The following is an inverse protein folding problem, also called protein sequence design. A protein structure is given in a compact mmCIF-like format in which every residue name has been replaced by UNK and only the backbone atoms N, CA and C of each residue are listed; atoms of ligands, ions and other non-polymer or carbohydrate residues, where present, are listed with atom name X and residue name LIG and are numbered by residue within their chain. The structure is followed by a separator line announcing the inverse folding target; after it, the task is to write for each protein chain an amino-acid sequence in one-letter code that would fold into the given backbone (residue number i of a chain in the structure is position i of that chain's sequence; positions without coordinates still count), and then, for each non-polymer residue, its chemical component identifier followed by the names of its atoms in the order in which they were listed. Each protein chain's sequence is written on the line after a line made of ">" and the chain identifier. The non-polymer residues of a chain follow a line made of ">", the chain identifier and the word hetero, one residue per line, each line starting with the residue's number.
data_IF_038996286259
#
_entry.id   IF_038996286259
#
_cell.length_a   1.000
_cell.length_b   1.000
_cell.length_c   1.000
_cell.angle_alpha   90.00
_cell.angle_beta   90.00
_cell.angle_gamma   90.00
#
_symmetry.space_group_name_H-M   'P 1'
#
loop_
_entity.id
_entity.type
_entity.pdbx_description
1 polymer ?
#
# COMPACT_ATOMS: atom_id res chain seq x y z
N UNK A 1 25.77 -19.52 -13.66
CA UNK A 1 24.90 -18.49 -13.95
C UNK A 1 23.48 -18.86 -13.34
N UNK A 2 23.26 -18.55 -12.09
CA UNK A 2 21.48 -19.18 -11.83
C UNK A 2 20.76 -18.05 -12.43
N UNK A 3 19.71 -19.00 -13.08
CA UNK A 3 18.35 -17.99 -14.18
C UNK A 3 17.72 -17.97 -12.41
N UNK A 4 17.03 -16.73 -13.15
CA UNK A 4 16.06 -16.29 -11.91
C UNK A 4 14.72 -16.51 -12.74
N UNK A 5 13.74 -17.81 -12.71
CA UNK A 5 12.79 -17.46 -12.75
C UNK A 5 11.75 -16.47 -12.07
N UNK A 6 11.10 -15.47 -13.40
CA UNK A 6 9.80 -14.57 -12.56
C UNK A 6 9.12 -15.48 -12.94
N UNK A 7 8.37 -15.78 -11.91
CA UNK A 7 6.62 -16.07 -12.17
C UNK A 7 6.27 -14.82 -12.01
N UNK A 8 4.89 -15.25 -12.73
CA UNK A 8 3.65 -14.06 -13.13
C UNK A 8 2.66 -14.51 -11.64
N UNK A 9 2.79 -13.65 -10.85
CA UNK A 9 2.04 -13.62 -9.69
C UNK A 9 0.86 -12.46 -9.44
N UNK A 10 -0.46 -12.90 -9.45
CA UNK A 10 -1.18 -11.93 -9.54
C UNK A 10 -2.39 -11.82 -8.10
N UNK A 11 -2.42 -10.78 -7.30
CA UNK A 11 -2.97 -10.57 -5.86
C UNK A 11 -4.04 -9.55 -5.87
N UNK A 12 -5.09 -10.11 -5.81
CA UNK A 12 -6.16 -8.72 -5.70
C UNK A 12 -6.46 -8.75 -3.87
N UNK A 13 -6.42 -7.34 -3.66
CA UNK A 13 -6.90 -7.12 -1.63
C UNK A 13 -8.15 -6.48 -1.98
N UNK A 14 -9.10 -6.40 -1.55
CA UNK A 14 -10.37 -5.98 -1.60
C UNK A 14 -10.46 -4.97 0.39
N UNK A 15 -10.47 -4.20 0.69
CA UNK A 15 -11.21 -3.84 1.97
C UNK A 15 -12.52 -2.87 1.90
N UNK A 16 -13.22 -2.30 3.26
CA UNK A 16 -13.51 -1.34 3.10
C UNK A 16 -13.82 -0.62 4.20
N UNK A 17 -13.87 0.63 3.84
CA UNK A 17 -13.61 1.59 5.10
C UNK A 17 -14.63 2.50 5.43
N UNK A 18 -14.99 2.70 6.84
CA UNK A 18 -16.23 3.92 7.16
C UNK A 18 -15.29 5.15 6.92
N UNK A 19 -14.96 5.47 5.75
CA UNK A 19 -14.29 6.89 5.38
C UNK A 19 -14.45 7.27 3.89
N UNK A 20 -14.75 8.60 3.84
CA UNK A 20 -15.10 8.89 2.44
C UNK A 20 -13.59 8.79 1.85
N UNK A 21 -13.74 8.77 0.22
CA UNK A 21 -12.62 8.17 -1.06
C UNK A 21 -11.52 9.10 -0.69
N UNK A 22 -11.55 10.61 -0.50
CA UNK A 22 -10.74 11.48 -0.38
C UNK A 22 -9.89 11.48 1.07
N UNK A 23 -10.53 10.96 1.57
CA UNK A 23 -9.75 10.73 3.42
C UNK A 23 -9.07 9.56 3.03
N UNK A 24 -9.40 8.60 2.57
CA UNK A 24 -8.45 7.26 1.78
C UNK A 24 -7.45 7.77 1.21
N UNK A 25 -7.78 8.76 -0.22
CA UNK A 25 -6.66 8.98 -0.83
C UNK A 25 -5.66 9.99 -0.12
N UNK A 26 -5.78 10.64 0.45
CA UNK A 26 -5.16 11.59 1.27
C UNK A 26 -4.12 10.85 2.40
N UNK A 27 -4.40 9.33 2.92
CA UNK A 27 -3.82 8.58 3.78
C UNK A 27 -2.58 8.13 2.47
N UNK A 28 -2.86 7.68 1.85
CA UNK A 28 -1.73 7.53 0.39
C UNK A 28 -0.74 8.80 0.09
N UNK A 29 -1.30 9.82 0.37
CA UNK A 29 -0.61 11.17 -0.63
C UNK A 29 -0.03 12.20 0.05
N UNK A 30 -0.58 12.14 1.33
CA UNK A 30 0.01 13.56 2.12
C UNK A 30 1.60 12.74 3.04
N UNK A 31 2.20 13.04 3.00
CA UNK A 31 3.75 12.82 3.75
C UNK A 31 3.34 12.63 5.44
N UNK A 32 2.68 13.43 5.75
CA UNK A 32 2.67 13.32 7.31
C UNK A 32 1.51 12.33 7.61
N UNK A 33 0.76 11.80 6.90
CA UNK A 33 0.00 10.57 6.94
C UNK A 33 -0.09 9.69 6.92
N UNK A 34 0.90 9.24 5.88
CA UNK A 34 1.50 8.18 4.99
C UNK A 34 2.75 7.54 6.03
N UNK A 35 3.22 8.56 6.66
CA UNK A 35 4.44 8.06 7.99
C UNK A 35 4.01 7.72 9.01
N UNK A 36 2.53 8.14 9.54
CA UNK A 36 1.99 7.43 10.58
C UNK A 36 1.77 5.52 10.65
N UNK A 37 1.47 4.98 9.13
CA UNK A 37 1.03 3.63 9.09
C UNK A 37 1.69 2.99 8.32
N UNK A 38 2.32 3.39 7.01
CA UNK A 38 2.81 3.04 6.14
C UNK A 38 4.22 2.61 5.80
N UNK A 39 5.05 3.57 6.93
CA UNK A 39 6.63 3.52 7.00
C UNK A 39 6.77 2.76 7.96
N UNK A 40 7.71 1.60 8.36
CA UNK A 40 8.16 0.80 9.64
C UNK A 40 8.21 2.11 10.25
N UNK A 41 8.09 1.84 11.56
CA UNK A 41 8.61 2.92 12.64
C UNK A 41 10.61 2.28 13.09
N UNK A 42 11.43 3.58 13.10
CA UNK A 42 12.84 3.08 13.61
C UNK A 42 12.50 2.41 14.92
#
# INVERSE_FOLDING_TARGET
>A
MTEVETTDVELTIRRTFDASRERVWRAFTDPDELEQWFVPRA
#
